data_IF_754120813208
#
_entry.id   IF_754120813208
#
_cell.length_a   1.000
_cell.length_b   1.000
_cell.length_c   1.000
_cell.angle_alpha   90.00
_cell.angle_beta   90.00
_cell.angle_gamma   90.00
#
_symmetry.space_group_name_H-M   'P 1'
#
loop_
_entity.id
_entity.type
_entity.pdbx_description
1 polymer ?
#
# COMPACT_ATOMS: atom_id res chain seq x y z
N UNK A 1 7.37 -1.49 -16.34
CA UNK A 1 6.78 -1.51 -14.79
C UNK A 1 5.99 -0.09 -14.85
N UNK A 2 4.77 -0.06 -14.18
CA UNK A 2 4.09 0.85 -14.25
C UNK A 2 4.03 1.51 -12.83
N UNK A 3 3.69 3.16 -12.47
CA UNK A 3 4.18 3.61 -11.34
C UNK A 3 3.60 3.32 -9.79
N UNK A 4 2.73 2.39 -10.22
CA UNK A 4 2.11 1.41 -9.20
C UNK A 4 3.02 0.66 -8.34
N UNK A 5 3.54 -0.28 -9.48
CA UNK A 5 4.83 -1.19 -9.28
C UNK A 5 5.62 -0.95 -8.68
N UNK A 6 6.40 0.42 -9.14
CA UNK A 6 7.80 1.37 -8.54
C UNK A 6 7.45 2.00 -7.85
N UNK A 7 6.00 2.42 -7.13
CA UNK A 7 5.54 2.83 -5.56
C UNK A 7 5.83 1.29 -4.50
N UNK A 8 5.34 0.19 -5.32
CA UNK A 8 5.25 -0.79 -4.10
C UNK A 8 6.57 -1.58 -3.79
N UNK A 9 7.73 -1.16 -4.78
CA UNK A 9 8.86 -1.95 -4.66
C UNK A 9 9.69 -0.67 -3.72
N UNK A 10 9.71 0.53 -3.84
CA UNK A 10 10.35 1.70 -2.92
C UNK A 10 9.84 1.50 -1.62
N UNK A 11 8.48 1.26 -1.65
CA UNK A 11 7.50 1.72 0.20
C UNK A 11 8.67 0.12 0.38
N UNK A 12 8.28 -0.93 -0.30
CA UNK A 12 8.53 -2.17 0.60
C UNK A 12 10.21 -2.15 0.51
N UNK A 13 11.12 -1.43 -0.09
CA UNK A 13 12.49 -1.27 -0.16
C UNK A 13 13.03 -0.97 1.39
N UNK A 14 11.73 -0.22 1.65
CA UNK A 14 12.09 1.60 2.74
C UNK A 14 11.15 0.84 3.90
N UNK A 15 10.40 -0.21 3.51
CA UNK A 15 9.66 -0.85 5.15
C UNK A 15 10.13 -1.20 5.44
N UNK A 16 9.86 -2.00 7.15
CA UNK A 16 10.10 -3.20 7.95
C UNK A 16 9.33 -4.30 7.02
N UNK A 17 9.40 -5.48 7.47
CA UNK A 17 9.13 -6.48 6.83
C UNK A 17 7.68 -6.99 7.26
N UNK A 18 6.75 -6.29 8.67
CA UNK A 18 6.14 -5.71 8.70
C UNK A 18 4.58 -4.92 8.09
N UNK A 19 5.35 -4.04 7.56
CA UNK A 19 4.96 -2.75 6.96
C UNK A 19 5.10 -3.30 5.50
N UNK A 20 5.74 -4.57 5.44
CA UNK A 20 5.47 -4.74 3.67
C UNK A 20 4.42 -5.03 2.53
N UNK A 21 3.94 -4.40 2.04
CA UNK A 21 2.56 -4.58 1.41
C UNK A 21 3.13 -5.61 -0.31
N UNK A 22 1.44 -5.85 -0.27
CA UNK A 22 1.33 -6.50 -2.24
C UNK A 22 0.51 -5.83 -2.65
N UNK A 23 0.45 -5.67 -3.81
CA UNK A 23 -0.23 -5.20 -4.78
C UNK A 23 -1.89 -5.15 -4.82
N UNK A 24 -2.42 -6.33 -3.56
CA UNK A 24 -3.64 -6.34 -3.33
C UNK A 24 -3.85 -5.12 -2.63
N UNK A 25 -3.08 -4.91 -1.43
CA UNK A 25 -3.11 -3.73 -0.52
C UNK A 25 -3.24 -2.30 -1.02
N UNK A 26 -2.70 -1.91 -1.82
CA UNK A 26 -2.11 -0.98 -2.99
C UNK A 26 -3.44 -0.64 -3.81
N UNK A 27 -4.14 -1.87 -4.06
CA UNK A 27 -5.41 -1.41 -4.82
C UNK A 27 -6.23 -1.18 -3.76
N UNK A 28 -6.42 -2.05 -2.60
CA UNK A 28 -7.40 -1.82 -1.51
C UNK A 28 -7.67 -0.07 -0.90
N UNK A 29 -6.07 -0.07 -0.66
CA UNK A 29 -5.93 1.84 -0.30
C UNK A 29 -6.43 2.86 -1.33
N UNK A 30 -6.48 2.28 -2.63
CA UNK A 30 -7.29 3.39 -3.74
C UNK A 30 -8.64 3.60 -3.63
N UNK A 31 -9.07 2.44 -2.85
CA UNK A 31 -10.59 2.18 -3.07
C UNK A 31 -11.00 3.08 -1.83
N UNK A 32 -10.24 2.74 -0.74
CA UNK A 32 -10.88 3.20 0.62
C UNK A 32 -10.75 5.03 0.66
N UNK A 33 -9.16 5.32 0.22
CA UNK A 33 -8.88 6.79 -0.15
C UNK A 33 -8.48 7.56 -1.68
N UNK A 34 -9.63 7.18 -2.20
CA UNK A 34 -10.03 7.94 -3.49
C UNK A 34 -9.75 9.24 -3.61
N UNK A 35 -9.99 10.05 -2.75
CA UNK A 35 -9.30 11.19 -2.77
C UNK A 35 -7.74 11.69 -2.82
N UNK A 36 -7.00 10.77 -2.16
CA UNK A 36 -5.30 10.92 -2.12
C UNK A 36 -4.80 10.51 -4.13
N UNK A 37 -6.01 10.23 -4.67
CA UNK A 37 -5.39 9.84 -5.85
C UNK A 37 -5.91 10.62 -7.49
N UNK A 38 -6.30 11.81 -6.92
CA UNK A 38 -6.75 12.47 -8.46
C UNK A 38 -5.96 12.49 -9.60
N UNK A 39 -5.11 12.55 -9.33
CA UNK A 39 -3.68 12.68 -10.61
C UNK A 39 -3.71 11.11 -11.13
N UNK A 40 -4.32 10.04 -10.94
CA UNK A 40 -3.62 8.99 -10.71
C UNK A 40 -1.76 8.65 -10.61
N UNK A 41 -1.53 9.82 -9.96
CA UNK A 41 -0.05 9.51 -9.37
C UNK A 41 0.16 8.66 -8.07
N UNK A 42 0.90 7.79 -8.56
CA UNK A 42 1.38 6.67 -6.88
C UNK A 42 2.87 7.57 -6.98
N UNK A 43 2.81 8.54 -6.50
CA UNK A 43 4.09 9.50 -6.33
C UNK A 43 4.27 9.06 -4.67
N UNK A 44 5.43 8.75 -4.35
CA UNK A 44 6.28 7.89 -3.09
C UNK A 44 6.25 9.27 -2.16
N UNK A 45 6.75 10.44 -2.35
CA UNK A 45 6.59 11.30 -1.67
C UNK A 45 5.32 11.73 -0.77
N UNK A 46 3.75 11.83 -1.91
CA UNK A 46 2.70 12.25 -0.88
C UNK A 46 2.13 10.92 -0.87
N UNK A 47 2.05 9.66 -1.28
CA UNK A 47 1.30 8.99 -0.62
C UNK A 47 1.97 7.98 0.44
N UNK A 48 3.44 7.62 0.57
CA UNK A 48 4.34 6.81 1.12
C UNK A 48 3.66 7.04 2.80
N UNK A 49 3.25 8.28 3.06
CA UNK A 49 3.33 8.78 4.65
C UNK A 49 1.76 8.35 4.93
N UNK A 50 0.72 8.99 4.05
CA UNK A 50 -0.74 8.12 4.47
C UNK A 50 -0.79 6.64 3.92
N UNK A 51 -0.31 6.08 3.21
CA UNK A 51 -0.16 4.84 2.96
C UNK A 51 0.09 3.71 4.73
N UNK A 52 1.46 4.36 4.50
CA UNK A 52 1.67 3.93 6.03
C UNK A 52 0.62 3.69 7.23
N UNK A 53 -0.05 5.11 7.32
CA UNK A 53 -0.79 5.16 8.26
C UNK A 53 -2.03 4.82 8.09
N UNK A 54 -2.31 4.53 6.71
CA UNK A 54 -3.06 3.58 6.53
C UNK A 54 -3.24 2.04 6.92
N UNK A 55 -1.87 1.30 6.50
CA UNK A 55 -1.79 -0.11 7.43
C UNK A 55 -1.43 -0.04 8.48
N UNK A 56 -0.74 0.75 9.00
CA UNK A 56 -0.78 0.65 10.73
C UNK A 56 -2.08 1.25 11.73
N UNK A 57 -3.45 1.45 10.35
CA UNK A 57 -4.70 1.47 11.61
C UNK A 57 -5.43 0.28 11.41
N UNK A 58 -4.95 -1.02 11.00
CA UNK A 58 -4.89 -2.21 11.51
C UNK A 58 -4.11 -3.12 12.03
N UNK A 59 -4.64 -4.20 12.50
CA UNK A 59 -3.94 -5.25 13.61
C UNK A 59 -3.16 -5.98 12.45
N UNK A 60 -2.12 -6.57 12.96
CA UNK A 60 -1.14 -7.40 12.52
C UNK A 60 -1.67 -8.57 12.04
N UNK A 61 -2.59 -9.03 12.36
CA UNK A 61 -3.46 -10.33 12.37
C UNK A 61 -4.44 -9.46 10.68
N UNK A 62 -5.39 -8.47 10.88
CA UNK A 62 -5.86 -8.43 9.90
C UNK A 62 -5.04 -7.97 8.30
N UNK A 63 -4.16 -7.46 8.56
CA UNK A 63 -3.11 -7.31 7.38
C UNK A 63 -2.41 -8.55 6.86
N UNK A 64 -1.82 -9.82 7.56
CA UNK A 64 -1.97 -10.54 7.48
C UNK A 64 -2.99 -11.46 6.49
N UNK A 65 -4.10 -11.21 7.20
CA UNK A 65 -5.05 -11.60 6.14
C UNK A 65 -5.72 -11.14 4.87
N UNK A 66 -5.39 -10.16 4.80
CA UNK A 66 -5.67 -8.97 3.71
C UNK A 66 -4.30 -9.31 2.20
N UNK A 67 -3.10 -9.77 3.21
CA UNK A 67 -1.94 -10.23 2.38
C UNK A 67 -2.10 -11.83 1.87
N UNK A 68 -2.33 -12.57 2.32
CA UNK A 68 -3.29 -13.76 2.04
C UNK A 68 -4.05 -13.73 0.97
N UNK A 69 -4.96 -13.17 1.09
CA UNK A 69 -6.52 -13.13 0.37
C UNK A 69 -6.20 -12.56 -1.41
N UNK A 70 -4.64 -11.38 -1.23
CA UNK A 70 -4.26 -11.22 -2.60
C UNK A 70 -3.54 -11.95 -3.23
N UNK A 71 -3.06 -13.56 -2.85
CA UNK A 71 -1.69 -14.53 -3.31
C UNK A 71 -2.74 -15.34 -4.12
N UNK A 72 -4.06 -16.04 -3.74
CA UNK A 72 -4.98 -16.55 -4.45
C UNK A 72 -5.44 -16.26 -6.08
#
# INVERSE_FOLDING_TARGET
MTKKQQFLQEHNRLSSRALQATPYLLSRFKVDKPSLFKDNNWSVDKLRRPFIFWLTSFSEEELETMKKEGSE
#
